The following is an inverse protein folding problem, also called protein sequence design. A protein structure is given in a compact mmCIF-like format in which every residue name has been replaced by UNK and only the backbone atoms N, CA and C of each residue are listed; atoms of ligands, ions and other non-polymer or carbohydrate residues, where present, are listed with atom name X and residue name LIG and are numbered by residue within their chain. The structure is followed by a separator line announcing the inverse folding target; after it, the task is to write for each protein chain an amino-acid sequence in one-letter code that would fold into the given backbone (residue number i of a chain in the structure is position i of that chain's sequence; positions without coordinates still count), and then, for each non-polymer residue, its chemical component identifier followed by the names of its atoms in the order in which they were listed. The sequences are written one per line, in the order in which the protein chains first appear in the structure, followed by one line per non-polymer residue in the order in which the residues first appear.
data_IF_144726392446
#
_entry.id   IF_144726392446
#
_cell.length_a   1.000
_cell.length_b   1.000
_cell.length_c   1.000
_cell.angle_alpha   90.00
_cell.angle_beta   90.00
_cell.angle_gamma   90.00
#
_symmetry.space_group_name_H-M   'P 1'
#
loop_
_entity.id
_entity.type
_entity.pdbx_description
1 polymer ?
#
# COMPACT_ATOMS: atom_id res chain seq x y z
N UNK A 1 1.14 43.02 10.52
CA UNK A 1 1.78 41.82 10.56
C UNK A 1 1.61 40.89 11.17
N UNK A 2 0.87 39.81 11.34
CA UNK A 2 0.69 38.54 11.86
C UNK A 2 2.12 37.64 11.21
N UNK A 3 2.67 37.35 12.04
CA UNK A 3 3.47 36.11 11.54
C UNK A 3 2.87 34.90 11.34
N UNK A 4 3.19 33.93 10.46
CA UNK A 4 2.51 32.94 10.39
C UNK A 4 3.45 32.22 11.36
N UNK A 5 3.13 31.86 12.61
CA UNK A 5 4.63 30.60 13.19
C UNK A 5 3.87 28.87 12.92
N UNK A 6 4.20 28.86 11.42
CA UNK A 6 3.41 27.11 11.07
C UNK A 6 4.61 26.61 12.37
N UNK A 7 4.43 26.55 13.63
CA UNK A 7 5.36 24.73 14.35
C UNK A 7 5.08 23.74 13.13
N UNK A 8 5.78 23.16 12.97
CA UNK A 8 6.30 21.90 12.13
C UNK A 8 6.33 21.31 13.19
N UNK A 9 5.34 20.62 13.57
CA UNK A 9 4.95 19.37 14.33
C UNK A 9 6.31 18.22 13.99
N UNK A 10 6.52 18.47 15.65
CA UNK A 10 7.92 17.50 15.79
C UNK A 10 7.81 16.34 15.44
N UNK A 11 8.32 15.88 14.38
CA UNK A 11 7.95 14.50 13.81
C UNK A 11 8.49 13.38 14.72
N UNK A 12 8.04 12.41 15.42
CA UNK A 12 8.65 10.91 16.27
C UNK A 12 7.99 10.44 15.66
N UNK A 13 9.24 9.56 15.52
CA UNK A 13 9.56 8.10 14.43
C UNK A 13 9.70 7.24 15.70
N UNK A 14 8.95 6.69 15.96
CA UNK A 14 9.16 5.17 16.85
C UNK A 14 10.39 4.17 16.26
N UNK A 15 11.21 3.93 16.67
CA UNK A 15 12.21 2.69 16.59
C UNK A 15 11.85 1.83 17.15
N UNK A 16 11.32 0.22 16.46
CA UNK A 16 10.86 -0.96 16.92
C UNK A 16 12.41 -1.76 17.44
N UNK A 17 12.07 -2.65 18.57
CA UNK A 17 13.15 -3.42 18.95
C UNK A 17 12.97 -4.43 17.85
N UNK A 18 13.37 -5.33 18.14
CA UNK A 18 13.87 -6.83 17.37
C UNK A 18 12.91 -7.80 17.69
N UNK A 19 12.17 -7.37 19.10
CA UNK A 19 11.21 -8.35 19.52
C UNK A 19 9.96 -7.58 18.89
N UNK A 20 9.76 -6.31 19.11
CA UNK A 20 8.75 -5.43 18.31
C UNK A 20 8.40 -6.06 16.71
N UNK A 21 9.87 -5.68 16.25
CA UNK A 21 9.47 -6.38 14.83
C UNK A 21 9.32 -7.81 14.20
N UNK A 22 9.32 -8.66 15.32
CA UNK A 22 9.23 -10.52 15.76
C UNK A 22 7.59 -10.21 15.28
N UNK A 23 7.25 -9.53 16.17
CA UNK A 23 5.56 -9.36 16.51
C UNK A 23 4.74 -8.76 15.55
N UNK A 24 5.41 -7.84 14.17
CA UNK A 24 5.21 -6.86 13.22
C UNK A 24 5.31 -7.68 12.50
N UNK A 25 5.89 -9.19 12.42
CA UNK A 25 6.05 -10.09 11.28
C UNK A 25 5.18 -11.08 11.32
N UNK A 26 4.26 -11.57 12.74
CA UNK A 26 3.15 -12.05 12.60
C UNK A 26 1.99 -11.49 12.04
N UNK A 27 1.67 -10.01 11.86
CA UNK A 27 0.72 -8.99 11.71
C UNK A 27 0.92 -9.50 9.99
N UNK A 28 2.04 -9.13 9.79
CA UNK A 28 2.64 -9.13 8.00
C UNK A 28 2.27 -10.40 7.46
N UNK A 29 2.41 -11.42 8.02
CA UNK A 29 2.51 -13.34 7.67
C UNK A 29 0.38 -13.30 7.43
N UNK A 30 0.17 -13.06 8.53
CA UNK A 30 -1.48 -12.70 8.87
C UNK A 30 -2.20 -11.98 7.68
N UNK A 31 -1.44 -10.84 7.67
CA UNK A 31 -1.57 -9.98 6.31
C UNK A 31 -1.51 -10.13 4.71
N UNK A 32 -0.35 -10.97 4.22
CA UNK A 32 0.20 -11.98 3.13
C UNK A 32 -0.94 -12.84 3.02
N UNK A 33 -1.03 -13.52 4.30
CA UNK A 33 -1.98 -14.80 3.86
C UNK A 33 -3.63 -14.47 3.91
N UNK A 34 -3.89 -13.02 4.30
CA UNK A 34 -5.85 -13.05 4.08
C UNK A 34 -5.70 -12.37 2.68
N UNK A 35 -4.69 -11.34 2.08
CA UNK A 35 -4.49 -11.27 0.89
C UNK A 35 -4.70 -12.13 -0.47
N UNK A 36 -3.34 -13.38 -0.05
CA UNK A 36 -3.61 -14.83 -0.83
C UNK A 36 -5.28 -15.45 -0.62
N UNK A 37 -6.05 -15.37 0.50
CA UNK A 37 -7.43 -15.82 0.46
C UNK A 37 -7.77 -15.44 -0.75
N UNK A 38 -8.05 -13.51 -0.69
CA UNK A 38 -8.91 -13.14 -1.12
C UNK A 38 -8.87 -13.26 -3.09
N UNK A 39 -7.33 -13.46 -2.88
CA UNK A 39 -7.00 -13.63 -4.29
C UNK A 39 -7.36 -15.03 -5.07
N UNK A 40 -7.62 -15.81 -4.28
CA UNK A 40 -9.03 -16.80 -5.14
C UNK A 40 -10.49 -17.00 -5.58
N UNK A 41 -10.83 -15.49 -4.44
CA UNK A 41 -11.90 -14.89 -5.16
C UNK A 41 -11.54 -13.36 -6.49
N UNK A 42 -10.65 -12.89 -6.61
CA UNK A 42 -10.60 -12.21 -7.80
C UNK A 42 -11.22 -12.51 -9.09
N UNK A 43 -12.38 -12.63 -9.62
CA UNK A 43 -12.71 -12.59 -10.93
C UNK A 43 -13.87 -12.12 -11.58
N UNK A 44 -14.05 -12.00 -12.78
CA UNK A 44 -15.47 -11.60 -12.90
C UNK A 44 -16.63 -12.11 -12.74
N UNK A 45 -17.43 -11.23 -12.07
CA UNK A 45 -18.87 -11.73 -11.45
C UNK A 45 -18.79 -11.69 -9.90
N UNK A 46 -17.39 -11.46 -9.30
CA UNK A 46 -17.86 -11.00 -7.81
C UNK A 46 -17.80 -9.66 -7.53
N UNK A 47 -18.54 -9.38 -6.33
CA UNK A 47 -18.61 -8.37 -6.07
C UNK A 47 -17.69 -7.71 -4.58
N UNK A 48 -17.36 -6.08 -4.63
CA UNK A 48 -16.11 -6.45 -4.04
C UNK A 48 -16.78 -6.65 -2.54
N UNK A 49 -18.13 -6.16 -2.08
CA UNK A 49 -18.61 -6.57 -0.98
C UNK A 49 -18.09 -8.39 -0.39
N UNK A 50 -17.73 -8.73 -1.13
CA UNK A 50 -17.85 -10.17 -1.41
C UNK A 50 -16.10 -10.72 -0.91
N UNK A 51 -15.21 -9.73 -1.84
CA UNK A 51 -13.65 -10.02 -1.10
C UNK A 51 -13.85 -9.69 0.11
N UNK A 52 -14.44 -8.07 0.81
CA UNK A 52 -14.40 -7.61 2.08
C UNK A 52 -14.48 -8.62 3.07
N UNK A 53 -16.12 -9.28 2.63
CA UNK A 53 -16.21 -10.36 3.46
C UNK A 53 -15.59 -11.36 3.72
N UNK A 54 -14.91 -11.91 2.68
CA UNK A 54 -13.70 -12.98 2.96
C UNK A 54 -12.52 -12.82 3.59
N UNK A 55 -12.13 -11.10 3.74
CA UNK A 55 -10.54 -10.78 4.55
C UNK A 55 -10.94 -10.85 5.77
N UNK A 56 -12.58 -10.33 6.10
CA UNK A 56 -12.69 -10.05 7.44
C UNK A 56 -12.88 -10.96 8.10
N UNK A 57 -13.29 -12.12 7.64
CA UNK A 57 -14.28 -13.80 8.11
C UNK A 57 -12.55 -14.37 8.56
N UNK A 58 -11.73 -14.77 7.51
CA UNK A 58 -10.24 -14.84 7.48
C UNK A 58 -9.37 -14.56 8.58
N UNK A 59 -9.55 -13.13 9.03
CA UNK A 59 -8.76 -12.00 9.48
C UNK A 59 -9.34 -12.68 10.85
N UNK A 60 -10.54 -12.61 10.78
CA UNK A 60 -11.26 -12.78 12.47
C UNK A 60 -11.24 -14.50 13.08
N UNK A 61 -11.29 -15.63 12.32
CA UNK A 61 -11.34 -16.89 12.30
C UNK A 61 -9.39 -17.12 12.46
N UNK A 62 -8.09 -16.36 11.96
CA UNK A 62 -6.92 -16.54 12.96
C UNK A 62 -6.62 -15.50 13.69
N UNK A 63 -6.93 -14.96 14.46
CA UNK A 63 -7.02 -14.02 15.53
C UNK A 63 -6.94 -12.83 15.67
N UNK A 64 -6.52 -12.35 14.36
CA UNK A 64 -6.40 -10.77 13.84
C UNK A 64 -7.50 -9.88 13.95
N UNK A 65 -7.26 -8.80 13.77
CA UNK A 65 -8.26 -7.77 13.51
C UNK A 65 -8.48 -6.88 12.49
N UNK A 66 -9.40 -6.62 11.36
CA UNK A 66 -9.34 -5.79 10.34
C UNK A 66 -8.80 -4.44 10.32
N UNK A 67 -7.96 -3.78 10.45
CA UNK A 67 -7.16 -2.53 11.30
C UNK A 67 -8.15 -1.44 10.78
N UNK A 68 -8.71 -1.79 9.30
CA UNK A 68 -9.44 -0.67 8.43
C UNK A 68 -10.70 -0.32 9.01
N UNK A 69 -11.43 -1.40 9.46
CA UNK A 69 -12.71 -1.15 9.74
C UNK A 69 -13.26 -0.36 11.06
N UNK A 70 -13.82 0.47 10.68
CA UNK A 70 -14.08 1.51 11.62
C UNK A 70 -13.24 2.84 11.96
N UNK A 71 -11.82 2.64 11.57
CA UNK A 71 -10.92 3.59 11.57
C UNK A 71 -11.19 4.94 10.84
N UNK A 72 -11.64 6.17 11.75
CA UNK A 72 -11.95 6.80 11.37
C UNK A 72 -13.49 7.30 10.73
N UNK A 73 -14.38 6.05 10.85
CA UNK A 73 -15.17 5.91 10.42
C UNK A 73 -15.35 5.00 8.90
N UNK A 74 -13.92 4.32 8.35
CA UNK A 74 -14.51 3.36 7.32
C UNK A 74 -14.67 2.57 7.41
N UNK A 75 -15.77 2.13 6.69
CA UNK A 75 -16.82 1.14 6.99
C UNK A 75 -16.54 -0.10 6.45
N UNK A 76 -15.61 -0.53 5.53
CA UNK A 76 -14.65 -1.94 5.23
C UNK A 76 -13.77 -2.70 6.05
N UNK A 77 -13.69 -3.96 5.82
CA UNK A 77 -12.07 -4.69 6.62
C UNK A 77 -11.17 -4.35 5.32
N UNK A 78 -11.01 -3.95 4.16
CA UNK A 78 -10.23 -3.79 3.22
C UNK A 78 -10.09 -2.46 2.15
N UNK A 79 -9.45 -1.71 1.67
CA UNK A 79 -9.56 -0.93 0.48
C UNK A 79 -9.89 -1.74 -0.70
N UNK A 80 -10.74 -0.96 -1.48
CA UNK A 80 -11.39 -1.60 -2.93
C UNK A 80 -10.51 -0.57 -3.68
N UNK A 81 -9.79 -0.92 -4.51
CA UNK A 81 -9.31 0.08 -5.82
C UNK A 81 -9.30 -0.23 -6.78
N UNK A 82 -10.56 -0.08 -7.23
CA UNK A 82 -10.84 -0.76 -8.71
C UNK A 82 -10.58 0.53 -9.86
N UNK A 83 -10.06 0.12 -10.84
CA UNK A 83 -9.64 1.09 -12.05
C UNK A 83 -9.18 2.19 -11.75
N UNK A 84 -9.96 3.10 -11.85
CA UNK A 84 -9.16 4.30 -11.20
C UNK A 84 -9.52 4.94 -10.24
N UNK A 85 -9.86 4.62 -8.82
CA UNK A 85 -9.85 4.80 -7.63
C UNK A 85 -8.21 3.97 -7.49
N UNK A 86 -7.32 5.29 -6.55
CA UNK A 86 -6.25 5.21 -6.19
C UNK A 86 -5.82 4.20 -4.87
N UNK A 87 -6.89 5.42 -3.92
CA UNK A 87 -6.84 4.27 -2.54
C UNK A 87 -8.02 4.86 -1.50
N UNK A 88 -8.76 3.78 -0.77
CA UNK A 88 -9.39 4.27 0.18
C UNK A 88 -10.78 3.87 -0.50
N UNK A 89 -10.91 3.39 -1.51
CA UNK A 89 -12.55 2.69 -2.26
C UNK A 89 -12.93 2.02 -0.96
N UNK A 90 -14.48 2.00 -1.07
CA UNK A 90 -15.25 1.24 -0.11
C UNK A 90 -15.47 -0.03 -0.89
N UNK A 91 -15.87 -0.99 -0.08
CA UNK A 91 -16.07 -2.22 -0.33
C UNK A 91 -17.83 -1.84 -0.95
N UNK A 92 -18.46 -2.11 -1.62
CA UNK A 92 -19.69 -2.44 -2.36
C UNK A 92 -20.28 -3.13 -3.47
N UNK A 93 -21.28 -3.15 -4.06
CA UNK A 93 -22.27 -3.84 -4.70
C UNK A 93 -21.23 -4.05 -6.24
N UNK A 94 -20.38 -3.35 -6.60
CA UNK A 94 -19.67 -3.07 -7.44
C UNK A 94 -19.54 -4.80 -8.10
N UNK A 95 -19.76 -5.07 -9.02
CA UNK A 95 -19.42 -6.31 -9.63
C UNK A 95 -17.86 -6.56 -10.57
N UNK A 96 -16.94 -7.22 -10.24
CA UNK A 96 -15.80 -7.10 -10.83
C UNK A 96 -16.33 -7.41 -12.59
N UNK A 97 -15.23 -7.20 -13.78
CA UNK A 97 -15.66 -7.12 -15.12
C UNK A 97 -14.51 -7.77 -15.73
N UNK A 98 -14.52 -8.65 -16.73
CA UNK A 98 -13.07 -9.19 -17.40
C UNK A 98 -12.40 -7.55 -17.68
N UNK A 99 -11.52 -7.12 -18.01
CA UNK A 99 -10.61 -5.84 -17.81
C UNK A 99 -10.42 -5.04 -16.96
N UNK A 100 -10.95 -5.59 -15.70
CA UNK A 100 -11.22 -4.28 -14.44
C UNK A 100 -9.13 -4.78 -14.02
N UNK A 101 -8.81 -3.76 -13.28
CA UNK A 101 -7.96 -4.29 -12.64
C UNK A 101 -8.20 -3.68 -10.86
N UNK A 102 -8.13 -4.15 -10.25
CA UNK A 102 -8.89 -4.06 -8.54
C UNK A 102 -7.28 -3.98 -7.24
N UNK A 103 -6.79 -2.91 -6.53
CA UNK A 103 -5.86 -3.24 -5.56
C UNK A 103 -6.91 -3.70 -4.40
N UNK A 104 -6.18 -4.42 -3.80
CA UNK A 104 -6.86 -4.83 -2.07
C UNK A 104 -5.40 -4.62 -1.50
N UNK A 105 -5.93 -3.33 -0.40
CA UNK A 105 -5.72 -2.92 0.38
C UNK A 105 -5.12 -3.41 1.39
N UNK A 106 -5.44 -4.10 2.51
CA UNK A 106 -5.36 -4.70 3.75
C UNK A 106 -4.51 -4.92 4.73
N UNK A 107 -5.03 -4.17 5.99
CA UNK A 107 -4.65 -3.77 7.37
C UNK A 107 -4.69 -5.11 8.16
N UNK A 108 -4.08 -5.82 8.53
CA UNK A 108 -4.22 -6.67 9.92
C UNK A 108 -3.91 -6.59 11.22
N UNK A 109 -4.55 -6.00 12.18
CA UNK A 109 -3.64 -5.77 13.20
C UNK A 109 -3.71 -7.47 14.06
N UNK A 110 -2.50 -7.70 15.03
CA UNK A 110 -2.25 -8.78 15.57
C UNK A 110 -1.17 -8.86 16.73
N UNK A 111 -1.58 -8.99 17.69
CA UNK A 111 -0.97 -8.70 19.11
C UNK A 111 -0.83 -7.74 19.51
N UNK A 112 -1.62 -6.62 18.48
CA UNK A 112 -1.31 -5.08 19.12
C UNK A 112 -0.13 -4.25 18.24
N UNK A 113 -0.09 -5.05 17.57
CA UNK A 113 0.97 -4.23 16.06
C UNK A 113 -0.02 -4.50 14.33
N UNK A 114 0.15 -3.80 13.81
CA UNK A 114 -0.15 -3.72 12.43
C UNK A 114 0.80 -3.90 11.54
N UNK A 115 0.26 -4.92 10.31
CA UNK A 115 1.04 -5.52 9.19
C UNK A 115 -0.12 -4.84 8.05
N UNK A 116 0.63 -4.11 7.03
CA UNK A 116 -0.34 -3.49 5.82
C UNK A 116 0.56 -4.04 4.30
N UNK A 117 -0.21 -4.03 3.47
CA UNK A 117 0.07 -4.74 2.37
C UNK A 117 -0.95 -4.62 1.56
N UNK A 118 -0.73 -3.89 -0.04
CA UNK A 118 -1.30 -4.03 -1.14
C UNK A 118 -0.94 -4.59 -2.33
N UNK A 119 -1.86 -5.46 -3.28
CA UNK A 119 -1.55 -5.92 -4.32
C UNK A 119 -2.88 -5.67 -5.48
N UNK A 120 -2.10 -5.04 -6.36
CA UNK A 120 -3.15 -4.97 -7.51
C UNK A 120 -3.77 -6.20 -8.45
N UNK A 121 -4.47 -6.60 -8.74
CA UNK A 121 -5.00 -7.85 -9.49
C UNK A 121 -5.79 -7.44 -10.68
N UNK A 122 -5.29 -8.24 -12.16
CA UNK A 122 -5.82 -8.04 -13.21
C UNK A 122 -7.04 -9.03 -12.95
N UNK A 123 -8.09 -8.60 -13.40
CA UNK A 123 -9.59 -9.16 -13.72
C UNK A 123 -10.00 -9.81 -15.18
N UNK A 124 -9.43 -11.53 -15.32
CA UNK A 124 -9.32 -11.50 -16.84
C UNK A 124 -8.47 -10.86 -17.86
N UNK A 125 -8.74 -10.58 -18.78
CA UNK A 125 -7.58 -9.93 -20.14
C UNK A 125 -8.04 -8.85 -19.57
N UNK A 126 -6.85 -7.98 -19.64
CA UNK A 126 -6.63 -6.86 -19.11
C UNK A 126 -5.51 -5.81 -20.12
N UNK A 127 -5.89 -5.03 -20.60
CA UNK A 127 -5.08 -4.05 -21.58
C UNK A 127 -3.82 -4.29 -21.32
N UNK A 128 -2.86 -4.57 -22.46
CA UNK A 128 -1.46 -4.57 -21.83
C UNK A 128 -0.49 -3.11 -21.58
N UNK A 129 -1.69 -2.03 -22.23
CA UNK A 129 -0.99 -0.73 -21.29
C UNK A 129 -0.93 -0.45 -19.49
N UNK A 130 -1.92 -1.20 -19.46
CA UNK A 130 -2.83 -1.33 -17.75
C UNK A 130 -1.73 -2.50 -17.31
N UNK A 131 -1.54 -3.53 -17.74
CA UNK A 131 -0.68 -4.42 -17.22
C UNK A 131 0.79 -4.25 -17.09
N UNK A 132 1.27 -3.29 -17.71
CA UNK A 132 2.53 -2.52 -18.03
C UNK A 132 2.63 -1.55 -16.92
N UNK A 133 1.77 -0.64 -16.83
CA UNK A 133 1.59 0.52 -15.53
C UNK A 133 1.39 -0.73 -14.59
N UNK A 134 0.94 -1.57 -13.94
CA UNK A 134 0.71 -2.86 -12.76
C UNK A 134 2.59 -3.15 -12.63
N UNK A 135 3.07 -3.83 -13.92
CA UNK A 135 4.01 -4.19 -13.95
C UNK A 135 5.41 -3.05 -13.07
N UNK A 136 5.10 -1.90 -13.96
CA UNK A 136 6.13 -0.82 -13.47
C UNK A 136 5.79 -0.24 -12.20
N UNK A 137 4.86 -0.20 -11.80
CA UNK A 137 4.14 -0.09 -10.18
C UNK A 137 5.03 -0.82 -9.00
N UNK A 138 4.87 -2.02 -9.39
CA UNK A 138 5.31 -3.31 -8.48
C UNK A 138 6.46 -3.15 -9.02
N UNK A 139 7.42 -2.74 -9.87
CA UNK A 139 8.51 -2.76 -10.00
C UNK A 139 9.55 -1.35 -8.98
N UNK A 140 8.90 -0.93 -9.13
CA UNK A 140 8.89 0.87 -8.27
C UNK A 140 9.12 0.75 -7.09
N UNK A 141 8.21 0.04 -6.28
CA UNK A 141 8.11 -0.68 -5.04
C UNK A 141 9.88 -1.23 -4.97
N UNK A 142 9.73 -2.29 -5.29
CA UNK A 142 11.21 -2.83 -5.35
C UNK A 142 12.66 -1.90 -5.30
N UNK A 143 12.33 -0.90 -6.12
CA UNK A 143 13.36 0.43 -6.42
C UNK A 143 13.06 1.14 -4.93
N UNK A 144 12.55 1.34 -4.76
CA UNK A 144 12.40 1.93 -3.51
C UNK A 144 12.65 1.68 -1.97
N UNK A 145 12.60 0.08 -2.18
CA UNK A 145 13.02 -0.92 -1.04
C UNK A 145 14.53 -1.14 -1.01
N UNK A 146 15.05 -1.31 -2.15
CA UNK A 146 16.19 -1.35 -2.52
C UNK A 146 17.33 -0.48 -1.59
N UNK A 147 16.62 0.97 -1.72
CA UNK A 147 17.69 2.24 -1.04
C UNK A 147 16.86 2.46 0.12
N UNK A 148 16.02 1.47 0.89
CA UNK A 148 15.72 1.66 2.17
C UNK A 148 16.68 1.08 2.90
N UNK A 149 17.88 1.18 3.23
CA UNK A 149 19.10 1.28 4.49
C UNK A 149 19.81 2.08 5.28
N UNK A 150 19.99 1.90 6.58
CA UNK A 150 20.67 2.63 7.54
C UNK A 150 21.64 3.32 6.94
N UNK A 151 21.39 4.59 7.41
CA UNK A 151 21.74 5.82 6.67
C UNK A 151 21.55 6.91 5.52
N UNK A 152 20.57 6.09 4.72
CA UNK A 152 19.75 6.58 3.75
C UNK A 152 18.60 7.44 4.55
N UNK A 153 18.20 8.48 3.55
CA UNK A 153 16.90 8.85 3.94
C UNK A 153 15.69 8.86 2.95
N UNK A 154 14.57 9.07 3.75
CA UNK A 154 13.12 8.81 2.92
C UNK A 154 13.07 9.50 1.90
N UNK A 155 13.74 10.49 1.65
CA UNK A 155 13.70 10.95 0.02
C UNK A 155 14.43 10.34 -1.10
N UNK A 156 15.56 9.18 -0.38
CA UNK A 156 16.48 8.32 -1.53
C UNK A 156 15.20 7.63 -2.08
N UNK A 157 14.52 7.05 -0.90
CA UNK A 157 13.19 5.89 -1.28
C UNK A 157 12.31 6.67 -2.17
N UNK A 158 11.67 7.72 -1.87
CA UNK A 158 10.92 9.18 -2.96
C UNK A 158 11.53 8.88 -4.36
N UNK A 159 12.97 9.72 -4.21
CA UNK A 159 13.19 9.15 -5.75
C UNK A 159 13.66 8.43 -6.87
N UNK A 160 13.98 7.39 -5.98
CA UNK A 160 13.97 5.90 -6.64
C UNK A 160 12.60 5.49 -7.44
N UNK A 161 11.44 5.27 -6.43
CA UNK A 161 10.20 5.11 -7.27
C UNK A 161 9.76 5.93 -8.52
N UNK A 162 10.01 8.13 -8.06
CA UNK A 162 9.91 8.89 -8.76
C UNK A 162 10.15 8.39 -10.42
N UNK A 163 11.58 8.40 -10.49
CA UNK A 163 12.68 8.35 -11.07
C UNK A 163 12.21 7.30 -12.38
N UNK A 164 11.82 5.55 -11.30
CA UNK A 164 11.41 4.96 -12.07
C UNK A 164 10.55 4.73 -13.47
N UNK A 165 9.03 5.39 -11.86
CA UNK A 165 7.87 5.44 -12.90
C UNK A 165 8.07 6.63 -14.18
N UNK A 166 8.18 8.13 -13.47
CA UNK A 166 7.96 9.14 -14.46
C UNK A 166 8.93 9.40 -15.65
N UNK A 167 10.32 8.33 -15.63
CA UNK A 167 10.84 7.54 -16.88
C UNK A 167 10.25 6.87 -18.27
N UNK A 168 9.14 6.09 -17.49
CA UNK A 168 8.25 5.19 -18.29
C UNK A 168 7.09 5.48 -18.88
N UNK A 169 7.11 7.07 -18.28
CA UNK A 169 5.82 8.02 -19.18
C UNK A 169 4.62 8.15 -18.19
N UNK A 170 4.74 6.94 -16.75
CA UNK A 170 3.88 7.11 -15.80
C UNK A 170 3.66 8.60 -15.08
N UNK A 171 2.66 8.58 -13.95
CA UNK A 171 2.24 10.06 -13.65
C UNK A 171 2.45 9.45 -11.87
N UNK A 172 3.11 9.67 -11.02
CA UNK A 172 3.07 9.83 -9.24
C UNK A 172 1.93 10.35 -8.35
N UNK A 173 1.35 9.67 -7.92
CA UNK A 173 0.48 10.59 -7.15
C UNK A 173 1.31 11.35 -6.30
N UNK A 174 0.73 12.26 -5.43
CA UNK A 174 1.81 13.29 -4.37
C UNK A 174 1.12 13.37 -3.18
N UNK A 175 -0.46 13.47 -3.45
CA UNK A 175 -1.22 13.55 -2.22
C UNK A 175 -1.60 12.77 -1.36
N UNK A 176 -0.88 11.59 -1.23
CA UNK A 176 -1.20 10.34 -0.64
C UNK A 176 0.45 9.76 -0.61
N UNK A 177 0.80 9.04 0.34
CA UNK A 177 2.50 8.80 0.68
C UNK A 177 2.09 7.55 1.50
N UNK A 178 2.90 6.63 1.68
CA UNK A 178 3.79 5.63 2.76
C UNK A 178 3.83 6.30 4.16
N UNK A 179 3.67 5.30 5.16
CA UNK A 179 4.10 6.03 6.14
C UNK A 179 4.66 4.85 7.01
N UNK A 180 5.52 5.66 8.24
CA UNK A 180 5.84 4.43 9.52
C UNK A 180 4.53 3.74 9.80
N UNK A 181 4.86 2.57 10.20
CA UNK A 181 3.44 1.80 11.00
C UNK A 181 4.14 0.90 11.81
N UNK A 182 3.26 0.53 13.32
CA UNK A 182 3.78 -0.38 14.22
C UNK A 182 2.60 -0.49 14.88
N UNK A 183 2.53 -0.12 16.19
CA UNK A 183 1.62 -0.20 16.73
C UNK A 183 -0.16 0.35 16.71
N UNK A 184 0.38 1.81 16.16
CA UNK A 184 -0.65 2.43 15.15
C UNK A 184 -0.40 1.76 13.61
N UNK A 185 -1.69 2.00 12.92
CA UNK A 185 -1.45 1.79 11.08
C UNK A 185 -0.34 2.42 10.82
N UNK A 186 -1.05 4.31 10.80
CA UNK A 186 -0.27 5.51 10.62
C UNK A 186 0.79 5.99 11.77
N UNK A 187 1.75 6.04 11.27
CA UNK A 187 2.53 6.19 12.35
C UNK A 187 3.71 7.74 11.57
N UNK A 188 4.83 8.41 11.79
CA UNK A 188 6.17 9.04 11.68
C UNK A 188 7.10 8.00 11.47
N UNK A 189 7.86 8.53 10.10
CA UNK A 189 7.35 9.36 9.40
C UNK A 189 6.60 8.90 8.01
N UNK A 190 6.22 10.37 7.33
CA UNK A 190 5.23 10.28 5.91
C UNK A 190 6.88 9.96 4.69
N UNK A 191 6.25 9.00 4.06
CA UNK A 191 7.18 8.13 3.01
C UNK A 191 6.31 8.45 1.72
N UNK A 192 6.68 9.60 1.30
CA UNK A 192 6.09 10.41 -0.06
C UNK A 192 6.64 9.12 -1.44
N UNK A 193 6.16 8.90 -2.03
CA UNK A 193 6.75 8.35 -3.96
C UNK A 193 7.00 9.54 -4.76
N UNK A 194 7.43 10.65 -4.18
CA UNK A 194 7.94 11.33 -5.01
C UNK A 194 9.23 12.60 -4.24
N UNK A 195 9.87 12.96 -4.77
CA UNK A 195 11.24 13.69 -3.87
C UNK A 195 12.72 13.91 -4.36
N UNK A 196 13.35 14.45 -3.30
CA UNK A 196 14.47 14.80 -3.66
C UNK A 196 15.29 13.70 -3.31
N UNK A 197 16.93 13.41 -3.94
CA UNK A 197 17.38 12.42 -2.82
C UNK A 197 18.09 13.24 -1.84
N UNK A 198 18.62 12.27 -0.89
CA UNK A 198 19.37 12.79 0.21
C UNK A 198 18.72 14.03 1.08
N UNK A 199 17.49 13.60 1.29
CA UNK A 199 16.34 14.82 2.32
C UNK A 199 15.61 13.89 2.74
N UNK A 200 14.95 15.14 3.45
CA UNK A 200 13.98 14.06 4.62
C UNK A 200 14.71 13.47 5.79
N UNK A 201 13.71 12.47 6.96
CA UNK A 201 14.74 11.74 7.75
C UNK A 201 15.44 10.45 7.55
N UNK A 202 16.54 10.59 8.24
CA UNK A 202 17.24 9.89 8.09
C UNK A 202 16.60 7.96 8.54
N UNK A 203 16.80 7.17 7.89
CA UNK A 203 16.89 5.45 7.91
C UNK A 203 17.28 5.48 9.01
N UNK A 204 16.79 4.79 10.32
CA UNK A 204 17.70 4.21 11.33
C UNK A 204 17.35 2.72 11.47
N UNK A 205 18.45 1.53 12.25
CA UNK A 205 17.70 0.42 12.71
C UNK A 205 16.38 0.55 13.58
N UNK A 206 15.53 -0.30 13.54
CA UNK A 206 14.61 -0.04 14.22
C UNK A 206 13.15 0.29 13.77
N UNK A 207 13.67 1.42 12.57
CA UNK A 207 12.34 1.73 11.68
C UNK A 207 11.66 0.91 10.59
N UNK A 208 9.92 0.99 10.83
CA UNK A 208 9.42 0.24 9.99
C UNK A 208 8.54 1.13 9.44
N UNK A 209 8.15 1.15 8.11
CA UNK A 209 7.53 1.59 6.86
C UNK A 209 6.85 1.06 6.64
N UNK A 210 5.81 1.66 5.72
CA UNK A 210 5.10 0.92 4.34
C UNK A 210 5.36 2.06 3.31
N UNK A 211 6.01 1.59 2.33
CA UNK A 211 6.18 1.83 1.20
C UNK A 211 5.69 1.58 -0.12
N UNK A 212 4.23 2.29 -0.42
CA UNK A 212 3.20 2.35 -1.53
C UNK A 212 3.40 3.35 -2.47
N UNK A 213 3.64 2.56 -3.56
CA UNK A 213 3.94 3.50 -4.63
C UNK A 213 1.90 3.51 -5.76
N UNK A 214 2.03 4.63 -5.19
CA UNK A 214 0.47 5.17 -6.35
C UNK A 214 0.76 5.60 -7.77
N UNK A 215 0.25 4.76 -8.77
CA UNK A 215 0.90 5.42 -9.96
C UNK A 215 -0.45 5.52 -10.75
N UNK A 216 -0.66 5.88 -12.06
CA UNK A 216 -1.42 6.61 -12.49
C UNK A 216 -0.66 6.23 -13.81
N UNK A 217 -1.93 6.07 -15.05
CA UNK A 217 -1.60 5.69 -16.19
C UNK A 217 -1.87 7.00 -16.55
N UNK A 218 -2.24 7.89 -16.57
CA UNK A 218 -2.45 9.35 -17.28
C UNK A 218 -1.83 10.49 -16.34
N UNK A 219 -2.90 11.75 -15.85
CA UNK A 219 -2.04 12.92 -14.71
C UNK A 219 -1.99 12.35 -13.58
N UNK A 220 -1.39 12.78 -12.84
CA UNK A 220 -1.05 12.57 -11.27
C UNK A 220 -2.22 13.26 -10.40
N UNK A 221 -2.72 14.01 -11.56
CA UNK A 221 -4.28 14.68 -10.05
C UNK A 221 -4.88 13.53 -9.40
N UNK A 222 -5.50 14.11 -8.47
CA UNK A 222 -6.62 13.05 -7.99
C UNK A 222 -7.44 14.29 -7.18
N UNK A 223 -8.64 13.06 -7.18
CA UNK A 223 -10.40 14.23 -6.24
C UNK A 223 -10.30 13.11 -5.28
N UNK A 224 -10.83 13.91 -3.95
CA UNK A 224 -11.29 12.67 -3.01
C UNK A 224 -12.86 12.91 -3.28
N UNK A 225 -13.55 11.86 -3.41
CA UNK A 225 -15.12 11.91 -3.39
C UNK A 225 -15.88 12.21 -2.23
N UNK A 226 -16.93 12.74 -2.72
CA UNK A 226 -17.80 13.08 -1.26
C UNK A 226 -18.29 12.13 -0.15
N UNK A 227 -17.77 11.41 0.00
CA UNK A 227 -17.66 10.17 1.04
C UNK A 227 -16.31 10.40 1.93
N UNK A 228 -15.50 11.36 1.46
CA UNK A 228 -14.60 12.24 2.38
C UNK A 228 -13.43 11.07 2.28
N UNK A 229 -13.36 9.61 1.84
CA UNK A 229 -12.71 9.06 1.33
C UNK A 229 -12.39 8.79 0.50
N UNK A 230 -13.00 8.27 -0.64
CA UNK A 230 -12.81 7.60 -1.68
C UNK A 230 -11.61 8.03 -2.74
N UNK A 231 -10.49 8.19 -3.09
CA UNK A 231 -9.52 8.98 -3.48
C UNK A 231 -9.19 7.99 -5.07
N UNK A 232 -9.68 9.16 -6.47
CA UNK A 232 -9.46 8.69 -7.29
C UNK A 232 -8.95 9.36 -8.78
N UNK A 233 -8.11 8.83 -10.04
CA UNK A 233 -7.29 9.48 -10.85
C UNK A 233 -8.58 11.15 -11.21
N UNK A 234 -8.11 11.89 -11.68
CA UNK A 234 -8.95 13.13 -12.03
C UNK A 234 -9.78 12.86 -13.28
N UNK A 235 -8.59 12.27 -14.05
CA UNK A 235 -8.37 12.32 -15.64
C UNK A 235 -9.31 10.42 -15.76
N UNK A 236 -10.06 9.90 -14.93
CA UNK A 236 -10.59 8.44 -14.38
C UNK A 236 -10.28 7.52 -15.34
N UNK A 237 -8.21 7.84 -15.45
CA UNK A 237 -7.90 7.12 -16.31
C UNK A 237 -7.28 5.90 -15.00
N UNK A 238 -7.08 4.40 -15.17
CA UNK A 238 -6.33 3.38 -14.50
C UNK A 238 -5.04 4.21 -13.25
N UNK A 239 -5.45 3.53 -12.16
CA UNK A 239 -4.47 3.49 -11.30
C UNK A 239 -3.86 2.49 -10.53
N UNK A 240 -2.39 1.87 -10.71
CA UNK A 240 -1.93 0.85 -9.98
C UNK A 240 -1.23 1.32 -8.52
N UNK A 241 -1.70 0.53 -7.33
CA UNK A 241 -1.09 0.42 -5.98
C UNK A 241 -0.32 -1.15 -5.62
N UNK A 242 0.78 -0.64 -5.40
CA UNK A 242 1.59 -1.95 -4.74
C UNK A 242 2.23 -1.89 -3.27
N UNK A 243 2.54 -2.68 -2.56
CA UNK A 243 2.46 -2.25 -0.89
C UNK A 243 3.42 -3.38 -0.10
N UNK A 244 4.94 -3.47 0.58
CA UNK A 244 4.91 -3.81 1.71
C UNK A 244 5.34 -3.21 2.22
N UNK A 245 5.13 -3.62 4.26
CA UNK A 245 6.13 -3.15 5.09
C UNK A 245 6.98 -4.03 5.00
N UNK A 246 7.98 -3.11 5.53
CA UNK A 246 9.66 -2.85 5.37
C UNK A 246 10.00 -2.76 6.79
N UNK A 247 11.34 -3.53 7.37
CA UNK A 247 11.48 -3.48 8.48
C UNK A 247 13.09 -3.19 8.03
N UNK A 248 13.84 -1.88 9.01
CA UNK A 248 15.54 -1.64 8.82
C UNK A 248 16.11 -2.17 10.40
N UNK A 249 16.82 -4.02 9.87
CA UNK A 249 17.60 -4.47 10.78
C UNK A 249 18.84 -4.71 10.47
N UNK A 250 19.99 -4.64 11.00
CA UNK A 250 21.47 -4.60 10.90
C UNK A 250 21.89 -3.78 9.88
N UNK A 251 21.49 -2.43 9.80
CA UNK A 251 21.77 -2.05 8.85
C UNK A 251 20.95 -2.16 6.92
N UNK A 252 20.14 -3.02 6.83
CA UNK A 252 19.92 -3.83 5.64
C UNK A 252 17.71 -3.77 5.88
N UNK A 253 17.41 -3.34 4.55
CA UNK A 253 15.84 -3.80 5.29
C UNK A 253 15.63 -5.36 5.25
N UNK A 254 14.52 -5.51 5.63
CA UNK A 254 14.10 -6.68 5.54
C UNK A 254 12.63 -6.85 5.15
N UNK A 255 11.71 -7.15 4.37
CA UNK A 255 10.56 -7.02 3.67
C UNK A 255 9.36 -8.02 4.85
N UNK A 256 8.73 -7.49 5.31
CA UNK A 256 7.90 -8.02 6.91
C UNK A 256 6.46 -8.98 5.70
N UNK A 257 5.83 -8.27 4.80
CA UNK A 257 5.06 -8.79 4.02
C UNK A 257 5.34 -9.81 2.45
N UNK A 258 4.73 -10.41 2.26
CA UNK A 258 5.40 -11.34 1.18
C UNK A 258 3.99 -11.33 0.12
N UNK A 259 4.23 -11.24 -1.23
CA UNK A 259 3.85 -11.26 -2.32
C UNK A 259 3.56 -13.36 -2.79
N UNK A 260 4.47 -13.83 -2.21
CA UNK A 260 4.60 -15.23 -2.43
C UNK A 260 3.48 -16.42 -1.96
N UNK A 261 2.64 -16.07 -1.43
CA UNK A 261 1.10 -16.77 -0.79
C UNK A 261 0.47 -16.47 -2.34
N UNK A 262 0.31 -14.91 -2.84
CA UNK A 262 -0.56 -14.70 -4.03
C UNK A 262 0.02 -15.05 -5.40
N UNK A 263 1.36 -15.40 -4.98
CA UNK A 263 2.17 -16.05 -6.79
C UNK A 263 1.56 -17.57 -6.20
N UNK A 264 1.73 -18.29 -5.60
CA UNK A 264 1.14 -19.73 -5.14
C UNK A 264 -0.01 -19.95 -5.28
N UNK A 265 -1.06 -18.78 -5.50
CA UNK A 265 -2.55 -18.75 -5.89
C UNK A 265 -2.69 -18.18 -7.30
N UNK A 266 -2.22 -17.37 -7.88
CA UNK A 266 -2.56 -16.81 -8.94
C UNK A 266 -1.61 -17.73 -10.18
N UNK A 267 -0.27 -18.58 -9.97
CA UNK A 267 0.32 -19.06 -10.58
C UNK A 267 0.89 -18.28 -12.27
N UNK A 268 0.12 -18.81 -13.18
CA UNK A 268 1.16 -18.15 -14.08
C UNK A 268 0.34 -16.46 -14.49
N UNK A 269 -0.93 -16.45 -14.11
CA UNK A 269 -1.23 -15.23 -13.73
C UNK A 269 -0.15 -14.08 -12.83
N UNK A 270 0.70 -14.77 -11.92
CA UNK A 270 1.17 -13.19 -11.06
C UNK A 270 1.75 -12.39 -12.28
N UNK A 271 2.07 -11.08 -11.75
CA UNK A 271 2.78 -10.05 -12.56
C UNK A 271 4.11 -9.83 -11.52
#
# INVERSE_FOLDING_TARGET
MAGNNHLRKQQMIYLKTPEEIELMGRACDLTSRTLAEMAKWVAPGVTTNKLDSVAKEFILDNGGRPACLGYGGFPGAVCMEVNEIVVHGFPSSYTLREGDIIGLDVVVELDGYNGDMCYTFPVGQVDEKVMQLMRTTKESLYKGIDVCREGNRIGDIANAVQTYCERRGYSVVREMCGHGIGRKMHEDPEVPNYGRRGTGPVIRNGLCIAIEPMINLGSRNIVIEADGWTCRTRDRKPSAHYEHTVAVLDGQTRILTTFDYVAQVLGDRFI
#
